data_IF_972728377936
#
_entry.id   IF_972728377936
#
_cell.length_a   1.000
_cell.length_b   1.000
_cell.length_c   1.000
_cell.angle_alpha   90.00
_cell.angle_beta   90.00
_cell.angle_gamma   90.00
#
_symmetry.space_group_name_H-M   'P 1'
#
loop_
_entity.id
_entity.type
_entity.pdbx_description
1 polymer ?
#
# COMPACT_ATOMS: atom_id res chain seq x y z
N UNK A 1 -13.47 -16.55 -10.78
CA UNK A 1 -12.52 -16.57 -9.55
C UNK A 1 -11.43 -15.30 -10.45
N UNK A 2 -12.38 -14.12 -10.28
CA UNK A 2 -11.00 -12.68 -10.75
C UNK A 2 -10.32 -12.97 -9.54
N UNK A 3 -9.28 -13.12 -9.41
CA UNK A 3 -8.32 -13.02 -8.11
C UNK A 3 -6.51 -13.15 -8.63
N UNK A 4 -6.48 -12.38 -10.03
CA UNK A 4 -5.63 -11.89 -10.43
C UNK A 4 -5.40 -10.43 -9.63
N UNK A 5 -4.42 -10.47 -8.54
CA UNK A 5 -3.89 -9.25 -7.76
C UNK A 5 -4.40 -8.33 -8.77
N UNK A 6 -5.51 -7.02 -8.72
CA UNK A 6 -5.78 -5.93 -9.35
C UNK A 6 -4.64 -4.97 -9.26
N UNK A 7 -3.43 -5.45 -10.23
CA UNK A 7 -2.66 -4.56 -10.47
C UNK A 7 -2.38 -3.00 -9.99
N UNK A 8 -2.20 -2.71 -9.17
CA UNK A 8 -1.97 -1.08 -8.80
C UNK A 8 -2.84 -0.43 -9.79
N UNK A 9 -4.75 -0.32 -9.37
CA UNK A 9 -5.41 0.96 -9.94
C UNK A 9 -4.74 2.57 -10.09
N UNK A 10 -4.71 2.69 -11.05
CA UNK A 10 -4.04 3.79 -11.60
C UNK A 10 -2.75 4.17 -11.64
N UNK A 11 -1.68 2.91 -11.35
CA UNK A 11 -0.64 3.01 -10.91
C UNK A 11 0.29 4.02 -12.66
N UNK A 12 -0.48 3.55 -13.93
CA UNK A 12 -0.25 3.81 -14.83
C UNK A 12 -0.79 4.98 -15.28
N UNK A 13 -1.48 5.55 -14.91
CA UNK A 13 -2.08 6.78 -14.36
C UNK A 13 -1.46 7.86 -13.72
N UNK A 14 -0.31 7.28 -12.89
CA UNK A 14 0.71 7.91 -11.96
C UNK A 14 0.11 7.94 -10.50
N UNK A 15 -0.64 7.63 -10.66
CA UNK A 15 -1.39 7.43 -8.96
C UNK A 15 0.02 6.10 -7.84
N UNK A 16 0.26 7.35 -7.14
CA UNK A 16 1.54 5.63 -6.25
C UNK A 16 0.89 5.27 -5.06
N UNK A 17 -0.77 5.60 -4.84
CA UNK A 17 -1.21 4.99 -3.98
C UNK A 17 -2.55 3.91 -3.78
N UNK A 18 -2.55 3.07 -4.24
CA UNK A 18 -3.46 1.87 -4.09
C UNK A 18 -4.08 1.63 -2.79
N UNK A 19 -5.37 1.77 -2.06
CA UNK A 19 -5.49 1.12 -1.11
C UNK A 19 -6.44 -0.47 -1.20
N UNK A 20 -6.36 -0.88 -2.45
CA UNK A 20 -7.54 -1.99 -2.41
C UNK A 20 -8.98 -2.05 -1.98
N UNK A 21 -9.50 -3.58 -1.71
CA UNK A 21 -11.21 -3.59 -1.16
C UNK A 21 -10.75 -2.80 0.41
N UNK A 22 -10.10 -1.62 0.60
CA UNK A 22 -10.82 -1.63 2.16
C UNK A 22 -11.53 -1.93 3.11
N UNK A 23 -12.85 -1.33 2.72
CA UNK A 23 -13.82 -1.81 3.39
C UNK A 23 -14.49 -3.24 3.56
N UNK A 24 -14.22 -3.74 2.47
CA UNK A 24 -14.92 -5.03 2.13
C UNK A 24 -13.88 -6.52 3.30
N UNK A 25 -12.14 -5.80 3.05
CA UNK A 25 -11.12 -6.48 3.89
C UNK A 25 -11.37 -5.95 5.29
N UNK A 26 -12.38 -5.07 5.97
CA UNK A 26 -12.36 -4.83 7.44
C UNK A 26 -13.54 -5.40 7.59
N UNK A 27 -14.60 -5.69 6.65
CA UNK A 27 -15.92 -6.54 7.23
C UNK A 27 -15.58 -7.73 6.85
N UNK A 28 -14.99 -8.49 6.43
CA UNK A 28 -14.07 -9.97 6.31
C UNK A 28 -14.23 -10.42 7.60
N UNK A 29 -15.28 -11.59 7.79
CA UNK A 29 -15.45 -12.09 9.16
C UNK A 29 -15.12 -13.65 8.86
N UNK A 30 -14.24 -14.27 8.97
CA UNK A 30 -14.13 -16.03 8.50
C UNK A 30 -14.59 -17.12 10.16
N UNK A 31 -15.94 -17.59 10.03
CA UNK A 31 -16.19 -18.74 11.16
C UNK A 31 -16.19 -19.60 11.37
N UNK A 32 -15.56 -20.81 11.90
CA UNK A 32 -15.64 -21.53 12.29
C UNK A 32 -16.45 -22.88 11.36
N UNK A 33 -16.05 -23.90 10.73
CA UNK A 33 -17.07 -24.64 10.32
C UNK A 33 -17.70 -25.58 11.47
N UNK A 34 -17.21 -25.97 12.46
CA UNK A 34 -17.74 -26.95 13.31
C UNK A 34 -18.32 -26.19 14.31
N UNK A 35 -18.49 -24.78 14.70
CA UNK A 35 -18.88 -23.87 15.25
C UNK A 35 -19.28 -22.61 14.82
N UNK A 36 -20.27 -22.67 14.48
CA UNK A 36 -20.77 -21.51 13.07
C UNK A 36 -20.82 -20.04 14.18
N UNK A 37 -20.96 -19.99 15.33
CA UNK A 37 -20.65 -19.08 16.23
C UNK A 37 -19.75 -18.55 16.63
N UNK A 38 -18.33 -19.21 16.39
CA UNK A 38 -17.21 -18.51 17.06
C UNK A 38 -16.58 -17.91 15.47
N UNK A 39 -16.04 -16.52 15.54
CA UNK A 39 -15.35 -16.09 14.73
C UNK A 39 -13.77 -16.57 14.62
N UNK A 40 -12.89 -17.59 13.99
CA UNK A 40 -11.71 -17.70 13.47
C UNK A 40 -10.73 -16.73 13.64
N UNK A 41 -11.20 -15.30 12.32
CA UNK A 41 -10.14 -14.41 12.48
C UNK A 41 -11.02 -13.54 11.56
N UNK A 42 -10.72 -12.10 11.76
CA UNK A 42 -11.58 -11.03 11.22
C UNK A 42 -10.14 -10.48 9.98
N UNK A 43 -10.78 -10.19 9.32
CA UNK A 43 -9.70 -9.63 8.08
C UNK A 43 -9.12 -7.84 8.82
N UNK A 44 -7.93 -7.68 8.66
CA UNK A 44 -7.39 -6.85 9.13
C UNK A 44 -6.53 -5.87 7.58
N UNK A 45 -6.71 -4.89 7.33
CA UNK A 45 -6.20 -3.92 6.39
C UNK A 45 -4.77 -3.26 6.92
N UNK A 46 -3.81 -3.38 6.24
CA UNK A 46 -2.43 -3.16 6.23
C UNK A 46 -2.00 -2.03 5.25
N UNK A 47 -1.35 -1.01 5.82
CA UNK A 47 -0.84 -0.04 4.58
C UNK A 47 0.86 -0.59 4.49
N UNK A 48 1.00 -0.74 3.28
CA UNK A 48 2.79 -0.66 3.00
C UNK A 48 3.02 0.30 1.98
N UNK A 49 4.06 0.74 2.87
CA UNK A 49 4.66 1.62 1.91
C UNK A 49 6.49 1.01 0.89
N UNK A 50 6.57 1.30 -0.29
CA UNK A 50 7.50 0.58 -0.82
C UNK A 50 8.25 2.02 -1.64
N UNK A 51 9.49 1.39 -1.48
CA UNK A 51 10.19 2.43 -1.65
C UNK A 51 10.99 2.26 -2.65
N UNK A 52 11.20 2.65 -4.39
CA UNK A 52 12.34 2.09 -5.54
C UNK A 52 13.52 2.22 -4.89
N UNK A 53 14.79 1.75 -5.66
CA UNK A 53 15.75 1.80 -5.85
C UNK A 53 16.24 3.18 -6.62
N UNK A 54 16.55 4.37 -5.65
CA UNK A 54 16.68 5.55 -6.94
C UNK A 54 18.05 5.69 -6.66
N UNK A 55 18.77 6.39 -7.41
CA UNK A 55 20.01 6.97 -7.13
C UNK A 55 19.93 7.57 -6.08
N UNK A 56 21.35 8.11 -5.05
CA UNK A 56 20.89 8.91 -3.71
C UNK A 56 21.23 10.26 -4.32
N UNK A 57 19.78 11.39 -3.85
CA UNK A 57 19.37 12.45 -4.04
C UNK A 57 20.64 13.65 -4.26
N UNK A 58 21.41 13.87 -5.38
CA UNK A 58 22.30 15.01 -5.49
C UNK A 58 21.95 15.99 -5.16
N UNK A 59 20.57 16.35 -5.79
CA UNK A 59 20.35 17.93 -5.71
C UNK A 59 18.59 17.85 -5.14
N UNK A 60 18.26 19.25 -5.19
CA UNK A 60 16.63 19.25 -4.95
C UNK A 60 15.90 19.63 -6.22
N UNK A 61 15.37 18.59 -6.53
CA UNK A 61 14.74 18.25 -7.94
C UNK A 61 13.58 18.92 -7.96
N UNK A 62 13.08 19.63 -8.83
CA UNK A 62 11.64 20.07 -9.61
C UNK A 62 10.88 19.42 -9.45
N UNK A 63 9.72 19.79 -9.81
CA UNK A 63 8.26 18.97 -10.52
C UNK A 63 8.55 18.35 -11.71
N UNK A 64 9.57 18.84 -12.40
CA UNK A 64 10.21 18.49 -14.15
C UNK A 64 11.20 18.29 -14.23
N UNK A 65 11.94 18.09 -13.67
CA UNK A 65 13.03 17.55 -13.75
C UNK A 65 13.45 16.30 -13.38
N UNK A 66 14.46 15.96 -14.40
CA UNK A 66 14.70 14.23 -14.58
C UNK A 66 16.04 14.08 -13.89
N UNK A 67 16.07 12.38 -13.31
CA UNK A 67 17.34 12.15 -12.78
C UNK A 67 18.26 12.16 -13.81
N UNK A 68 19.69 12.28 -13.79
CA UNK A 68 20.58 12.28 -15.10
C UNK A 68 20.99 10.93 -15.26
N UNK A 69 20.80 9.86 -14.25
CA UNK A 69 21.09 8.27 -14.67
C UNK A 69 20.38 8.19 -15.08
N UNK A 70 18.77 8.49 -15.37
CA UNK A 70 17.63 7.91 -16.41
C UNK A 70 17.26 8.89 -17.45
N UNK A 71 17.96 10.00 -17.59
CA UNK A 71 18.16 10.56 -19.29
C UNK A 71 17.99 9.37 -20.01
N UNK A 72 19.24 8.40 -20.21
CA UNK A 72 19.40 7.84 -21.67
C UNK A 72 18.83 6.39 -21.29
N UNK A 73 18.05 6.34 -20.49
CA UNK A 73 17.27 4.86 -20.18
C UNK A 73 16.54 4.39 -21.41
N UNK A 74 16.83 3.23 -21.68
CA UNK A 74 16.54 2.62 -23.06
C UNK A 74 15.20 1.57 -23.27
N UNK A 75 14.38 2.13 -22.28
CA UNK A 75 12.97 0.82 -21.81
C UNK A 75 12.23 1.20 -23.23
N UNK A 76 10.78 0.59 -22.86
CA UNK A 76 9.72 0.55 -23.35
C UNK A 76 9.02 2.26 -22.87
N UNK A 77 8.34 2.81 -23.74
CA UNK A 77 7.70 3.92 -23.57
C UNK A 77 6.98 4.32 -22.08
N UNK A 78 6.49 3.56 -21.84
CA UNK A 78 6.27 3.06 -20.17
C UNK A 78 7.09 3.35 -19.44
N UNK A 79 8.24 2.77 -19.28
CA UNK A 79 9.08 2.76 -18.61
C UNK A 79 9.87 4.42 -18.93
N UNK A 80 9.95 4.75 -20.27
CA UNK A 80 10.32 6.01 -20.28
C UNK A 80 9.54 7.35 -19.62
N UNK A 81 8.49 6.98 -19.96
CA UNK A 81 7.54 8.08 -18.85
C UNK A 81 8.04 7.97 -17.90
N UNK A 82 7.58 6.40 -16.68
CA UNK A 82 8.08 6.37 -15.68
C UNK A 82 9.33 7.15 -14.98
N UNK A 83 10.54 6.94 -15.94
CA UNK A 83 11.79 7.53 -15.66
C UNK A 83 11.84 8.78 -15.64
N UNK A 84 11.06 9.62 -16.34
CA UNK A 84 11.05 11.46 -16.61
C UNK A 84 10.33 11.89 -15.35
N UNK A 85 9.47 10.43 -14.59
CA UNK A 85 9.19 11.28 -13.46
C UNK A 85 9.83 10.74 -12.02
N UNK A 86 10.45 9.90 -11.66
CA UNK A 86 11.59 9.02 -10.69
C UNK A 86 11.96 9.50 -9.68
N UNK A 87 12.06 11.32 -9.94
CA UNK A 87 12.49 12.33 -8.86
C UNK A 87 11.44 12.27 -8.01
N UNK A 88 10.12 12.58 -8.40
CA UNK A 88 9.00 12.32 -7.57
C UNK A 88 8.88 11.34 -6.34
N UNK A 89 9.46 10.04 -6.53
CA UNK A 89 9.75 8.88 -5.88
C UNK A 89 10.81 8.92 -4.79
N UNK A 90 11.48 10.04 -5.03
CA UNK A 90 12.08 10.40 -3.67
C UNK A 90 11.36 10.74 -2.53
N UNK A 91 10.21 11.45 -2.84
CA UNK A 91 9.71 12.27 -1.74
C UNK A 91 8.42 11.27 -1.30
N UNK A 92 7.81 11.01 -2.56
CA UNK A 92 6.16 9.78 -2.18
C UNK A 92 6.31 8.90 -2.95
N UNK A 93 6.35 7.70 -1.49
CA UNK A 93 6.64 6.24 -2.18
C UNK A 93 5.62 5.64 -2.10
N UNK A 94 5.37 4.65 -2.62
CA UNK A 94 4.23 4.07 -3.13
C UNK A 94 3.63 3.15 -2.23
N UNK A 95 2.25 3.37 -2.10
CA UNK A 95 1.29 3.04 -1.10
C UNK A 95 0.46 1.52 -1.20
N UNK A 96 0.58 0.54 -0.79
CA UNK A 96 -0.27 -0.31 -1.54
C UNK A 96 -1.20 -1.12 -0.18
N UNK A 97 -2.22 -0.79 -0.23
CA UNK A 97 -3.05 -1.64 0.64
C UNK A 97 -3.16 -3.37 0.87
N UNK A 98 -3.20 -4.54 1.72
CA UNK A 98 -2.96 -5.83 1.47
C UNK A 98 -4.26 -6.08 2.84
N UNK A 99 -4.88 -6.47 2.52
CA UNK A 99 -5.51 -7.53 3.36
C UNK A 99 -5.09 -8.51 3.96
N UNK A 100 -4.76 -8.46 5.17
CA UNK A 100 -4.18 -9.80 5.76
C UNK A 100 -5.40 -10.41 6.95
N UNK A 101 -5.26 -11.91 7.89
CA UNK A 101 -6.22 -11.97 8.68
C UNK A 101 -5.38 -11.85 10.18
N UNK A 102 -6.47 -11.21 11.46
CA UNK A 102 -5.73 -10.67 12.52
C UNK A 102 -5.41 -11.64 12.96
N UNK A 103 -4.67 -12.64 12.77
CA UNK A 103 -3.84 -13.55 13.50
C UNK A 103 -2.28 -13.30 12.97
N UNK A 104 -1.92 -12.61 12.10
CA UNK A 104 -0.86 -12.39 11.21
C UNK A 104 -0.52 -10.57 11.77
N UNK A 105 0.84 -11.01 12.74
CA UNK A 105 1.44 -9.55 13.47
C UNK A 105 2.07 -8.60 11.98
N UNK A 106 2.19 -7.29 12.68
CA UNK A 106 2.82 -6.18 11.52
C UNK A 106 4.20 -6.82 11.24
N UNK A 107 5.02 -7.46 12.56
CA UNK A 107 6.63 -8.03 11.79
C UNK A 107 6.43 -9.74 11.16
N UNK A 108 5.52 -9.90 11.19
CA UNK A 108 5.24 -11.36 10.34
C UNK A 108 4.93 -10.57 8.67
N UNK A 109 4.29 -9.28 8.28
CA UNK A 109 3.91 -8.85 7.15
C UNK A 109 5.22 -8.81 7.06
N UNK A 110 6.02 -7.41 7.53
CA UNK A 110 7.38 -7.16 7.26
C UNK A 110 8.28 -8.21 6.75
N UNK A 111 8.76 -9.56 7.93
CA UNK A 111 9.20 -10.28 7.55
C UNK A 111 8.86 -10.65 5.96
N UNK A 112 7.45 -11.10 5.60
CA UNK A 112 7.05 -11.56 4.15
C UNK A 112 7.14 -10.33 3.05
N UNK A 113 7.13 -9.26 3.36
CA UNK A 113 7.75 -8.07 2.62
C UNK A 113 9.07 -8.26 2.04
N UNK A 114 9.76 -8.19 3.45
CA UNK A 114 11.30 -8.40 3.13
C UNK A 114 12.25 -9.90 2.25
N UNK A 115 11.24 -10.86 2.64
CA UNK A 115 11.49 -11.57 1.57
C UNK A 115 11.10 -11.59 0.48
N UNK A 116 10.14 -11.08 -0.27
CA UNK A 116 8.94 -10.43 -1.57
C UNK A 116 9.99 -9.44 -1.98
N UNK A 117 11.16 -8.42 -1.53
CA UNK A 117 11.56 -7.38 -1.90
C UNK A 117 12.92 -7.62 -2.08
N UNK A 118 13.57 -8.71 -1.52
CA UNK A 118 14.84 -8.81 -0.80
C UNK A 118 15.43 -9.38 -2.66
N UNK A 119 14.79 -9.82 -3.75
CA UNK A 119 15.60 -9.99 -4.89
C UNK A 119 15.40 -8.61 -6.12
N UNK A 120 14.83 -7.55 -5.62
CA UNK A 120 14.31 -6.74 -6.24
C UNK A 120 15.19 -5.26 -6.04
N UNK A 121 15.68 -4.76 -4.75
CA UNK A 121 16.67 -4.30 -3.83
C UNK A 121 15.66 -2.91 -3.70
N UNK A 122 14.25 -3.26 -3.76
CA UNK A 122 13.44 -2.59 -2.85
C UNK A 122 13.25 -2.22 -1.34
N UNK A 123 12.93 -1.48 -0.96
CA UNK A 123 12.81 -1.14 0.58
C UNK A 123 11.48 -1.32 0.99
N UNK A 124 10.53 -1.84 1.66
CA UNK A 124 8.95 -1.97 2.09
C UNK A 124 8.82 -2.13 3.46
N UNK A 125 8.01 -1.47 4.15
CA UNK A 125 7.68 -0.89 5.58
C UNK A 125 6.36 -1.05 5.57
N UNK A 126 5.79 -1.68 6.80
CA UNK A 126 4.22 -1.66 7.06
C UNK A 126 4.30 -0.21 7.83
N UNK A 127 3.00 0.70 7.00
CA UNK A 127 3.06 1.82 7.57
C UNK A 127 1.72 1.43 9.16
N UNK A 128 0.73 0.72 9.09
CA UNK A 128 0.04 0.86 10.48
C UNK A 128 -0.73 -0.70 9.31
N UNK A 129 -1.88 -1.13 10.40
CA UNK A 129 -2.74 -2.34 10.18
C UNK A 129 -4.10 -1.84 10.73
N UNK A 130 -5.27 -1.55 10.79
CA UNK A 130 -6.43 -1.31 10.80
C UNK A 130 -7.09 -2.89 10.74
N UNK A 131 -7.92 -2.27 11.66
CA UNK A 131 -9.20 -3.71 12.15
C UNK A 131 -10.91 -3.04 12.53
N UNK A 132 -11.87 -4.04 12.50
CA UNK A 132 -12.69 -2.77 12.39
C UNK A 132 -12.94 -2.97 13.91
N UNK A 133 -12.86 -2.22 14.46
CA UNK A 133 -13.00 -1.63 15.54
C UNK A 133 -14.09 -0.79 15.78
N UNK A 134 -15.32 -1.30 16.49
CA UNK A 134 -16.91 -1.10 16.65
C UNK A 134 -16.69 0.67 17.79
N UNK A 135 -16.00 1.57 16.51
CA UNK A 135 -16.08 3.27 17.13
C UNK A 135 -17.25 3.81 18.17
N UNK A 136 -17.29 3.80 19.46
CA UNK A 136 -18.48 4.62 19.95
C UNK A 136 -19.07 5.73 19.32
N UNK A 137 -19.91 5.89 18.74
CA UNK A 137 -19.89 7.69 17.77
C UNK A 137 -20.39 7.85 19.57
N UNK A 138 -19.76 9.08 19.81
CA UNK A 138 -19.35 10.23 20.72
C UNK A 138 -20.22 11.23 20.32
N UNK A 139 -21.26 11.55 21.53
CA UNK A 139 -21.93 12.92 21.07
C UNK A 139 -21.77 14.32 20.59
N UNK A 140 -20.48 13.74 20.95
CA UNK A 140 -19.84 15.55 19.86
C UNK A 140 -19.76 15.33 18.32
N UNK A 141 -19.48 14.00 17.94
CA UNK A 141 -19.50 14.11 16.55
C UNK A 141 -20.81 13.98 15.60
N UNK A 142 -21.96 13.44 16.48
CA UNK A 142 -23.32 14.23 16.21
C UNK A 142 -23.99 15.45 16.65
N UNK A 143 -23.47 16.32 17.06
CA UNK A 143 -23.58 17.83 17.37
C UNK A 143 -22.58 18.88 16.42
N UNK A 144 -21.44 18.37 15.73
CA UNK A 144 -20.99 18.83 14.62
C UNK A 144 -21.51 18.60 12.99
N UNK A 145 -22.17 17.79 13.10
CA UNK A 145 -23.26 17.63 11.81
C UNK A 145 -24.33 18.51 11.50
N UNK A 146 -24.97 18.70 13.09
CA UNK A 146 -25.88 19.66 13.19
C UNK A 146 -26.27 21.01 13.39
N UNK A 147 -24.59 21.50 13.32
CA UNK A 147 -24.20 22.68 13.43
C UNK A 147 -23.67 23.63 12.32
#
# INVERSE_FOLDING_TARGET
>A
VDSSAKAFDGLLSGALSSFGEYDQCLETNVFDRKKKDEVLFQGQHCMVQVRLPLPPKTKRYRLYDQLEELKNFSGTEVMKHMSQRAHLMHYIPIRIGLCIPSGCTEDDLQNILNFAVKKLDMDAQVSYCEIKEGKPIYWIQIFAMYV
#
